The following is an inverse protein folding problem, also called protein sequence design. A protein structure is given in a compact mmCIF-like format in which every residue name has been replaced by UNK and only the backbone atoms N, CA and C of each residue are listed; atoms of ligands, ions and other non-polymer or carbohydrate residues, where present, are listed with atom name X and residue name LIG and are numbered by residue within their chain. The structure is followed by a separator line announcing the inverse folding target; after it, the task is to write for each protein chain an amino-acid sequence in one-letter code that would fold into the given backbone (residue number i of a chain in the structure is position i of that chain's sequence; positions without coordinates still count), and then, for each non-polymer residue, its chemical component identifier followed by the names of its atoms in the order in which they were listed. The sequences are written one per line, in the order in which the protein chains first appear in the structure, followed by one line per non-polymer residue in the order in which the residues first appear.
data_IF_428699496213
#
_entry.id   IF_428699496213
#
_cell.length_a   1.000
_cell.length_b   1.000
_cell.length_c   1.000
_cell.angle_alpha   90.00
_cell.angle_beta   90.00
_cell.angle_gamma   90.00
#
_symmetry.space_group_name_H-M   'P 1'
#
loop_
_entity.id
_entity.type
_entity.pdbx_description
1 polymer ?
#
# COMPACT_ATOMS: atom_id res chain seq x y z
N UNK A 1 -70.17 3.55 -46.66
CA UNK A 1 -68.91 3.22 -47.09
C UNK A 1 -67.80 3.76 -46.75
N UNK A 2 -67.90 5.08 -46.98
CA UNK A 2 -66.66 6.06 -46.30
C UNK A 2 -66.15 5.87 -44.63
N UNK A 3 -66.86 6.14 -43.88
CA UNK A 3 -67.20 5.94 -42.49
C UNK A 3 -66.50 4.77 -41.91
N UNK A 4 -66.75 3.35 -42.59
CA UNK A 4 -65.89 2.49 -42.32
C UNK A 4 -64.54 2.10 -42.49
N UNK A 5 -64.31 2.51 -43.92
CA UNK A 5 -62.98 3.02 -44.23
C UNK A 5 -61.95 4.00 -43.11
N UNK A 6 -62.70 5.10 -42.42
CA UNK A 6 -61.93 5.96 -41.91
C UNK A 6 -61.43 5.00 -40.66
N UNK A 7 -62.58 4.67 -39.95
CA UNK A 7 -62.22 3.51 -38.98
C UNK A 7 -61.11 2.44 -38.85
N UNK A 8 -61.11 1.92 -40.03
CA UNK A 8 -59.98 1.16 -40.19
C UNK A 8 -59.00 1.47 -40.23
N UNK A 9 -58.88 2.61 -41.22
CA UNK A 9 -57.41 3.37 -41.20
C UNK A 9 -57.34 3.99 -39.60
N UNK A 10 -57.87 4.59 -39.02
CA UNK A 10 -57.16 5.40 -37.84
C UNK A 10 -57.18 4.18 -36.54
N UNK A 11 -57.54 2.55 -36.70
CA UNK A 11 -57.32 1.45 -35.98
C UNK A 11 -55.95 1.14 -36.47
N UNK A 12 -55.62 0.88 -38.25
CA UNK A 12 -54.19 0.58 -38.15
C UNK A 12 -53.23 1.65 -38.23
N UNK A 13 -53.66 3.14 -38.08
CA UNK A 13 -52.61 4.47 -37.68
C UNK A 13 -52.11 3.98 -35.99
N UNK A 14 -53.25 3.85 -35.16
CA UNK A 14 -53.29 3.36 -33.55
C UNK A 14 -52.23 2.32 -33.45
N UNK A 15 -52.69 1.17 -34.39
CA UNK A 15 -51.53 -0.29 -34.09
C UNK A 15 -50.16 0.25 -33.98
N UNK A 16 -49.96 1.04 -35.86
CA UNK A 16 -48.53 1.36 -35.79
C UNK A 16 -48.02 2.00 -34.85
N UNK A 17 -48.64 3.20 -34.48
CA UNK A 17 -48.09 4.37 -33.26
C UNK A 17 -47.46 3.03 -32.14
N UNK A 18 -48.25 2.36 -31.48
CA UNK A 18 -48.12 1.75 -30.18
C UNK A 18 -47.14 0.53 -30.65
N UNK A 19 -46.96 -0.25 -31.61
CA UNK A 19 -45.73 -0.53 -32.51
C UNK A 19 -44.18 -0.28 -32.42
N UNK A 20 -44.42 1.15 -33.10
CA UNK A 20 -43.26 2.09 -32.82
C UNK A 20 -42.85 2.12 -31.18
N UNK A 21 -44.07 2.63 -30.60
CA UNK A 21 -43.47 2.66 -28.85
C UNK A 21 -42.85 1.77 -28.01
N UNK A 22 -43.32 0.24 -28.78
CA UNK A 22 -43.06 -0.61 -28.01
C UNK A 22 -41.37 -1.03 -28.47
N UNK A 23 -40.97 -1.13 -29.81
CA UNK A 23 -40.08 -0.83 -30.45
C UNK A 23 -38.79 -0.17 -29.86
N UNK A 24 -39.61 0.96 -29.87
CA UNK A 24 -38.02 2.30 -29.50
C UNK A 24 -38.07 2.13 -27.89
N UNK A 25 -39.08 1.40 -27.19
CA UNK A 25 -38.73 1.27 -25.25
C UNK A 25 -37.45 -0.23 -25.34
N UNK A 26 -37.95 -1.46 -26.31
CA UNK A 26 -37.36 -2.71 -26.85
C UNK A 26 -35.80 -2.13 -26.11
N UNK A 27 -35.57 -1.14 -27.76
CA UNK A 27 -34.22 -0.40 -27.80
C UNK A 27 -33.70 0.16 -27.13
N UNK A 28 -34.43 1.12 -26.11
CA UNK A 28 -33.71 2.01 -25.04
C UNK A 28 -33.12 0.96 -24.26
N UNK A 29 -34.26 -0.41 -23.57
CA UNK A 29 -33.88 -1.18 -22.42
C UNK A 29 -32.71 -1.85 -22.96
N UNK A 30 -32.53 -2.44 -24.23
CA UNK A 30 -31.85 -3.29 -24.57
C UNK A 30 -30.21 -2.47 -24.66
N UNK A 31 -30.36 -1.36 -24.81
CA UNK A 31 -29.17 0.02 -24.81
C UNK A 31 -28.59 -0.10 -23.75
N UNK A 32 -29.60 0.31 -22.75
CA UNK A 32 -29.15 0.29 -20.96
C UNK A 32 -28.67 -0.60 -20.57
N UNK A 33 -29.54 -1.79 -20.69
CA UNK A 33 -28.81 -2.96 -20.49
C UNK A 33 -27.02 -3.46 -21.04
N UNK A 34 -26.75 -3.49 -21.87
CA UNK A 34 -25.24 -3.16 -22.55
C UNK A 34 -24.68 -2.05 -21.76
N UNK A 35 -24.92 -0.81 -21.59
CA UNK A 35 -24.20 -0.04 -20.99
C UNK A 35 -23.85 -0.32 -19.61
N UNK A 36 -24.90 -1.06 -18.77
CA UNK A 36 -24.42 -1.35 -17.62
C UNK A 36 -23.74 -2.67 -17.18
N UNK A 37 -23.91 -3.68 -18.47
CA UNK A 37 -22.78 -4.93 -18.42
C UNK A 37 -21.40 -4.18 -18.64
N UNK A 38 -21.28 -3.62 -19.76
CA UNK A 38 -20.08 -2.77 -19.98
C UNK A 38 -19.35 -2.34 -18.77
N UNK A 39 -20.48 -1.67 -18.38
CA UNK A 39 -19.88 -0.72 -16.42
C UNK A 39 -19.24 -1.45 -15.42
N UNK A 40 -20.04 -2.40 -15.43
CA UNK A 40 -20.02 -3.98 -15.03
C UNK A 40 -18.53 -4.24 -14.47
N UNK A 41 -18.29 -4.64 -16.36
CA UNK A 41 -17.11 -5.45 -16.61
C UNK A 41 -15.77 -4.80 -16.53
N UNK A 42 -16.15 -3.42 -16.79
CA UNK A 42 -14.63 -2.32 -16.16
C UNK A 42 -14.64 -2.47 -15.10
N UNK A 43 -15.45 -2.32 -14.53
CA UNK A 43 -15.13 -2.30 -13.25
C UNK A 43 -14.56 -3.43 -12.64
N UNK A 44 -15.00 -4.48 -12.38
CA UNK A 44 -14.33 -6.14 -12.44
C UNK A 44 -12.98 -6.02 -12.37
N UNK A 45 -12.38 -5.51 -13.88
CA UNK A 45 -11.26 -5.13 -14.56
C UNK A 45 -10.14 -4.37 -13.74
N UNK A 46 -11.15 -3.48 -13.47
CA UNK A 46 -10.19 -2.85 -12.83
C UNK A 46 -9.96 -2.69 -11.27
N UNK A 47 -10.83 -3.74 -10.26
CA UNK A 47 -10.90 -4.16 -9.34
C UNK A 47 -9.22 -5.56 -9.80
N UNK A 48 -9.54 -6.49 -10.41
CA UNK A 48 -8.61 -7.42 -10.51
C UNK A 48 -7.23 -6.79 -10.44
N UNK A 49 -7.23 -5.36 -11.93
CA UNK A 49 -5.95 -4.69 -11.76
C UNK A 49 -5.58 -4.66 -10.37
N UNK A 50 -6.26 -3.95 -9.73
CA UNK A 50 -5.97 -3.28 -8.34
C UNK A 50 -5.26 -4.57 -7.46
N UNK A 51 -6.15 -5.70 -6.70
CA UNK A 51 -5.71 -6.58 -6.24
C UNK A 51 -4.85 -7.21 -6.64
N UNK A 52 -4.16 -7.39 -8.13
CA UNK A 52 -2.88 -7.80 -8.39
C UNK A 52 -2.03 -6.77 -8.26
N UNK A 53 -2.25 -5.55 -8.72
CA UNK A 53 -1.12 -4.54 -8.44
C UNK A 53 -0.43 -4.74 -6.62
N UNK A 54 -2.15 -4.95 -5.52
CA UNK A 54 -1.36 -4.72 -4.38
C UNK A 54 -0.80 -6.19 -4.02
N UNK A 55 -1.55 -7.43 -4.88
CA UNK A 55 -0.70 -8.47 -4.01
C UNK A 55 0.99 -8.18 -4.62
N UNK A 56 1.59 -7.52 -5.93
CA UNK A 56 2.46 -7.20 -6.22
C UNK A 56 3.76 -6.61 -5.32
N UNK A 57 2.36 -5.84 -4.92
CA UNK A 57 3.67 -4.43 -4.39
C UNK A 57 3.26 -4.99 -2.42
N UNK A 58 3.38 -5.95 -2.16
CA UNK A 58 2.99 -6.02 -0.82
C UNK A 58 3.81 -7.59 -0.28
N UNK A 59 4.36 -7.51 1.12
CA UNK A 59 4.84 -8.61 1.95
C UNK A 59 3.64 -9.85 2.07
N UNK A 60 4.03 -10.54 1.52
CA UNK A 60 3.11 -11.78 1.67
C UNK A 60 2.69 -12.23 3.36
N UNK A 61 4.03 -11.74 4.35
CA UNK A 61 4.07 -12.35 5.86
C UNK A 61 3.17 -11.00 6.50
N UNK A 62 3.55 -9.58 6.31
CA UNK A 62 3.61 -8.89 6.90
C UNK A 62 2.68 -8.10 6.27
N UNK A 63 1.93 -7.97 5.38
CA UNK A 63 1.35 -7.09 4.38
C UNK A 63 1.57 -5.32 4.78
N UNK A 64 2.61 -5.19 4.51
CA UNK A 64 3.68 -3.72 4.26
C UNK A 64 4.03 -4.25 3.13
N UNK A 65 4.05 -3.07 2.31
CA UNK A 65 4.72 -3.06 1.02
C UNK A 65 6.29 -3.40 0.82
N UNK A 66 6.56 -4.48 -0.22
CA UNK A 66 7.72 -5.08 -0.26
C UNK A 66 8.62 -4.08 -1.19
N UNK A 67 10.15 -4.51 -1.01
CA UNK A 67 10.78 -4.12 -1.97
C UNK A 67 10.66 -3.38 -3.23
N UNK A 68 10.15 -4.29 -3.71
CA UNK A 68 10.27 -3.78 -5.27
C UNK A 68 8.97 -2.53 -5.06
N UNK A 69 8.25 -2.28 -4.40
CA UNK A 69 7.27 -0.93 -4.24
C UNK A 69 8.25 0.04 -3.67
N UNK A 70 9.37 -0.32 -2.93
CA UNK A 70 9.84 0.53 -1.87
C UNK A 70 10.83 1.48 -2.98
N UNK A 71 11.50 0.20 -4.27
CA UNK A 71 12.40 1.12 -5.31
C UNK A 71 11.51 2.16 -6.20
N UNK A 72 10.10 1.72 -6.60
CA UNK A 72 9.69 2.32 -7.37
C UNK A 72 9.54 3.49 -6.27
N UNK A 73 8.75 3.80 -5.21
CA UNK A 73 8.30 4.88 -5.21
C UNK A 73 9.46 5.81 -4.75
N UNK A 74 10.65 5.35 -4.77
CA UNK A 74 11.67 6.08 -4.28
C UNK A 74 12.18 6.73 -5.70
N UNK A 75 12.11 5.86 -6.98
CA UNK A 75 11.85 6.65 -8.36
C UNK A 75 11.23 8.01 -8.27
N UNK A 76 10.28 7.45 -7.98
CA UNK A 76 9.46 8.32 -8.59
C UNK A 76 9.09 10.08 -7.61
N UNK A 77 9.25 9.53 -5.97
CA UNK A 77 9.71 10.86 -5.72
C UNK A 77 10.73 11.29 -6.05
N UNK A 78 11.80 11.03 -6.76
CA UNK A 78 12.85 11.65 -7.23
C UNK A 78 12.53 12.24 -8.52
N UNK A 79 11.53 11.68 -9.21
CA UNK A 79 10.98 12.21 -10.58
C UNK A 79 10.48 13.45 -10.34
N UNK A 80 9.84 13.58 -9.45
CA UNK A 80 8.50 14.30 -9.01
C UNK A 80 9.48 15.73 -8.15
N UNK A 81 10.59 15.32 -7.67
CA UNK A 81 11.35 16.14 -6.75
C UNK A 81 10.60 16.29 -5.50
N UNK A 82 9.93 15.32 -5.22
CA UNK A 82 9.52 14.99 -3.40
C UNK A 82 10.00 15.38 -2.49
N UNK A 83 10.15 16.15 -1.56
CA UNK A 83 11.00 15.62 -0.46
C UNK A 83 10.82 14.71 0.93
N UNK A 84 11.56 14.41 1.36
CA UNK A 84 11.08 12.73 2.06
C UNK A 84 12.01 12.44 2.86
N UNK A 85 11.90 12.03 4.16
CA UNK A 85 12.72 11.46 5.06
C UNK A 85 12.83 9.52 4.97
N UNK A 86 14.17 9.14 4.28
CA UNK A 86 14.14 7.23 4.53
C UNK A 86 14.96 7.27 5.69
N UNK A 87 13.98 6.47 6.65
CA UNK A 87 14.16 5.57 7.67
C UNK A 87 14.85 4.21 7.17
N UNK A 88 15.63 3.45 7.17
CA UNK A 88 15.91 2.49 7.74
C UNK A 88 16.07 1.37 8.77
N UNK A 89 15.66 0.29 9.13
CA UNK A 89 15.65 -0.51 10.16
C UNK A 89 15.73 -1.57 10.34
N UNK A 90 16.75 -2.29 10.82
CA UNK A 90 16.81 -3.63 11.17
C UNK A 90 16.22 -4.33 12.61
N UNK A 91 16.09 -5.36 12.79
CA UNK A 91 15.71 -5.73 14.19
C UNK A 91 16.85 -6.40 15.11
N UNK A 92 17.23 -5.70 16.08
CA UNK A 92 18.23 -6.42 16.58
C UNK A 92 18.19 -7.67 17.06
N UNK A 93 19.13 -8.68 17.11
CA UNK A 93 18.59 -10.29 17.83
C UNK A 93 17.82 -10.81 17.22
N UNK A 94 17.13 -10.70 16.23
CA UNK A 94 15.90 -11.66 15.85
C UNK A 94 16.32 -13.10 15.53
N UNK A 95 17.52 -13.27 14.87
CA UNK A 95 17.94 -14.40 14.94
C UNK A 95 17.77 -15.47 15.45
N UNK A 96 18.16 -15.11 17.35
CA UNK A 96 17.91 -15.79 18.65
C UNK A 96 16.70 -15.65 18.58
N UNK A 97 15.55 -15.39 18.29
CA UNK A 97 14.56 -15.26 18.75
C UNK A 97 13.78 -16.91 17.53
N UNK A 98 14.15 -16.31 16.88
CA UNK A 98 14.10 -18.09 15.63
C UNK A 98 14.99 -18.99 16.49
N UNK A 99 15.92 -18.61 16.84
CA UNK A 99 16.73 -20.36 17.58
C UNK A 99 16.39 -20.30 18.51
N UNK A 100 15.84 -20.13 19.38
CA UNK A 100 15.06 -20.08 20.63
C UNK A 100 13.42 -20.71 20.54
N UNK A 101 12.64 -19.98 20.06
CA UNK A 101 11.39 -20.04 19.54
C UNK A 101 10.55 -20.67 18.48
N UNK A 102 11.67 -20.80 17.57
CA UNK A 102 10.98 -21.05 16.38
C UNK A 102 10.73 -20.02 15.58
N UNK A 103 10.45 -20.19 13.92
CA UNK A 103 10.51 -19.42 12.66
C UNK A 103 9.18 -18.93 12.72
N UNK A 104 7.45 -20.00 13.17
CA UNK A 104 6.09 -19.50 13.48
C UNK A 104 6.41 -18.45 14.56
N UNK A 105 7.25 -18.27 15.35
CA UNK A 105 7.19 -17.08 16.49
C UNK A 105 7.67 -15.93 15.65
N UNK A 106 9.10 -16.13 15.13
CA UNK A 106 9.56 -15.09 14.57
C UNK A 106 8.89 -14.37 13.76
N UNK A 107 8.17 -15.21 12.91
CA UNK A 107 6.89 -14.79 11.72
C UNK A 107 5.48 -13.71 12.61
N UNK A 108 5.34 -14.24 13.60
CA UNK A 108 4.11 -13.80 14.30
C UNK A 108 5.22 -11.93 14.83
N UNK A 109 6.22 -12.52 15.15
CA UNK A 109 6.70 -10.84 15.80
C UNK A 109 7.34 -10.16 14.26
N UNK A 110 7.55 -10.66 13.42
CA UNK A 110 7.85 -9.50 12.18
C UNK A 110 6.33 -9.13 11.68
N UNK A 111 5.24 -9.95 12.45
CA UNK A 111 3.74 -9.21 12.15
C UNK A 111 3.63 -7.98 12.83
N UNK A 112 4.06 -8.49 14.38
CA UNK A 112 3.60 -7.43 15.35
C UNK A 112 4.34 -6.27 15.29
N UNK A 113 5.72 -6.23 14.65
CA UNK A 113 6.42 -5.56 14.71
C UNK A 113 6.06 -4.36 13.36
N UNK A 114 5.76 -4.98 11.92
CA UNK A 114 4.50 -4.94 11.23
C UNK A 114 3.50 -3.37 11.56
N UNK A 115 2.88 -4.32 12.56
CA UNK A 115 1.68 -3.29 12.90
C UNK A 115 2.07 -2.15 14.16
N UNK A 116 3.39 -2.13 14.49
CA UNK A 116 3.92 -1.46 15.35
C UNK A 116 4.21 -0.06 14.63
N UNK A 117 4.95 -0.61 13.35
CA UNK A 117 5.61 0.67 12.75
C UNK A 117 4.25 1.27 12.08
N UNK A 118 3.40 0.82 11.72
CA UNK A 118 1.91 0.96 10.95
C UNK A 118 1.82 2.31 12.06
N UNK A 119 1.51 2.00 12.72
CA UNK A 119 1.30 3.12 14.30
C UNK A 119 2.25 3.90 14.69
N UNK A 120 3.50 4.35 13.90
CA UNK A 120 4.51 5.12 13.98
C UNK A 120 4.28 6.35 12.84
N UNK A 121 3.46 5.83 11.53
CA UNK A 121 3.37 7.05 10.42
C UNK A 121 2.11 7.56 10.14
N UNK A 122 2.20 8.46 9.04
CA UNK A 122 0.64 8.86 8.95
C UNK A 122 -0.21 7.71 7.91
N UNK A 123 -1.16 7.58 7.20
CA UNK A 123 -1.36 7.44 6.05
C UNK A 123 -1.06 7.00 4.96
N UNK A 124 -0.30 8.80 4.94
CA UNK A 124 0.09 9.50 3.20
C UNK A 124 1.87 8.83 3.18
N UNK A 125 2.15 8.36 4.25
CA UNK A 125 3.49 7.29 4.59
C UNK A 125 3.79 6.34 4.60
N UNK A 126 4.65 6.19 3.81
CA UNK A 126 4.76 3.80 3.61
C UNK A 126 5.63 3.56 4.57
N UNK A 127 5.39 2.53 4.88
CA UNK A 127 5.87 1.05 5.38
C UNK A 127 6.34 -0.24 4.73
N UNK A 128 7.69 -0.32 4.67
CA UNK A 128 8.30 -1.41 4.01
C UNK A 128 8.99 -2.81 4.65
N UNK A 129 8.64 -4.17 4.39
CA UNK A 129 9.66 -4.55 4.79
C UNK A 129 10.52 -5.10 3.17
N UNK A 130 12.16 -5.08 3.32
CA UNK A 130 12.94 -5.12 2.30
C UNK A 130 13.30 -6.33 2.04
N UNK A 131 13.11 -7.28 3.41
CA UNK A 131 13.76 -8.35 3.98
C UNK A 131 14.23 -9.18 4.82
N UNK A 132 13.85 -10.12 4.79
CA UNK A 132 13.98 -11.09 6.68
C UNK A 132 13.57 -10.18 7.61
N UNK A 133 14.27 -9.56 8.54
CA UNK A 133 14.21 -8.42 9.58
C UNK A 133 14.37 -7.24 9.19
N UNK A 134 14.40 -6.82 7.97
CA UNK A 134 14.75 -5.24 7.64
C UNK A 134 13.92 -4.50 7.15
N UNK A 135 13.32 -3.49 7.22
CA UNK A 135 12.02 -2.27 7.20
C UNK A 135 12.59 -1.30 7.02
N UNK A 136 11.62 -0.52 6.09
CA UNK A 136 11.71 0.98 5.67
C UNK A 136 11.15 1.71 5.85
N UNK A 137 11.17 3.07 6.07
CA UNK A 137 10.12 3.82 5.95
C UNK A 137 10.42 5.32 5.35
N UNK A 138 9.34 5.57 4.44
CA UNK A 138 9.35 6.76 3.73
C UNK A 138 8.10 7.66 4.14
N UNK A 139 8.61 9.27 4.90
CA UNK A 139 7.92 9.99 5.28
C UNK A 139 8.14 10.82 4.97
N UNK A 140 6.84 11.84 3.74
CA UNK A 140 6.97 12.37 2.72
C UNK A 140 6.68 13.66 3.69
N UNK A 141 7.04 15.13 2.86
CA UNK A 141 7.35 16.31 3.62
C UNK A 141 8.53 17.02 3.66
N UNK A 142 8.28 18.48 3.67
CA UNK A 142 9.89 19.24 4.55
C UNK A 142 9.90 18.76 6.11
N UNK A 143 11.11 18.11 6.39
CA UNK A 143 11.04 18.29 7.60
C UNK A 143 12.36 19.12 8.00
N UNK A 144 12.26 19.26 9.41
CA UNK A 144 13.21 20.08 10.40
C UNK A 144 14.45 18.97 10.78
N UNK A 145 15.62 19.61 11.62
CA UNK A 145 16.78 18.91 12.10
C UNK A 145 16.55 18.13 12.87
N UNK A 146 15.37 18.66 13.71
CA UNK A 146 14.99 17.72 15.20
C UNK A 146 14.08 16.77 15.01
N UNK A 147 13.47 16.51 13.23
CA UNK A 147 12.32 15.73 13.58
C UNK A 147 13.08 14.15 12.92
N UNK A 148 13.93 14.39 12.21
CA UNK A 148 14.47 12.67 12.57
C UNK A 148 15.15 12.19 13.67
N UNK A 149 15.49 13.01 14.75
CA UNK A 149 16.11 12.24 15.65
C UNK A 149 14.71 12.07 16.90
N UNK A 150 13.98 12.93 16.82
CA UNK A 150 12.60 12.45 17.74
C UNK A 150 11.75 11.32 17.07
N UNK A 151 11.67 11.14 15.64
CA UNK A 151 11.10 10.04 15.03
C UNK A 151 11.92 8.53 14.33
N UNK A 152 13.02 8.57 14.73
CA UNK A 152 14.02 7.26 15.35
C UNK A 152 13.74 7.68 16.75
N UNK A 153 13.68 7.65 17.94
CA UNK A 153 13.73 7.79 19.41
C UNK A 153 12.37 6.79 19.47
N UNK A 154 10.90 7.62 19.02
CA UNK A 154 9.53 6.95 18.69
C UNK A 154 9.57 5.60 18.39
N UNK A 155 9.98 5.14 16.67
CA UNK A 155 9.56 4.50 16.59
C UNK A 155 11.32 3.35 17.46
N UNK A 156 12.46 3.52 18.28
CA UNK A 156 12.89 2.53 18.78
C UNK A 156 11.72 1.90 19.98
N UNK A 157 11.33 3.19 20.28
CA UNK A 157 10.37 2.85 21.75
C UNK A 157 9.43 1.95 21.24
N UNK A 158 8.35 2.39 20.18
CA UNK A 158 7.44 1.44 19.86
C UNK A 158 7.88 0.29 19.69
N UNK A 159 9.03 -0.09 18.97
CA UNK A 159 9.48 -1.43 18.77
C UNK A 159 10.04 -2.20 20.24
N UNK A 160 10.47 -1.57 21.04
CA UNK A 160 11.66 -1.88 22.41
C UNK A 160 9.98 -2.51 23.24
N UNK A 161 9.18 -2.65 23.25
CA UNK A 161 7.68 -2.45 23.95
C UNK A 161 7.83 -4.42 23.94
N UNK A 162 7.29 -4.75 25.20
CA UNK A 162 6.84 -6.22 25.11
C UNK A 162 6.26 -6.76 24.15
N UNK A 163 6.38 -8.08 23.32
CA UNK A 163 5.04 -8.96 22.27
C UNK A 163 5.21 -10.18 23.17
N UNK A 164 3.87 -9.86 23.17
CA UNK A 164 2.91 -11.07 23.69
C UNK A 164 2.59 -11.94 22.82
N UNK A 165 3.28 -12.94 22.37
CA UNK A 165 3.02 -13.90 21.76
C UNK A 165 2.92 -15.02 21.71
N UNK A 166 1.97 -16.00 21.10
CA UNK A 166 0.95 -17.43 21.76
C UNK A 166 1.59 -17.93 22.86
N UNK A 167 2.93 -18.41 22.65
CA UNK A 167 3.76 -18.78 24.01
C UNK A 167 4.74 -18.53 24.73
N UNK A 168 5.07 -17.04 24.52
CA UNK A 168 6.15 -16.29 24.81
C UNK A 168 5.87 -14.80 24.74
N UNK A 169 7.03 -14.44 26.03
CA UNK A 169 7.05 -13.30 25.97
C UNK A 169 8.59 -12.74 25.50
N UNK A 170 8.66 -11.95 24.40
CA UNK A 170 9.60 -11.49 23.29
C UNK A 170 9.67 -10.00 23.66
N UNK A 171 11.22 -9.66 23.79
CA UNK A 171 11.66 -8.16 23.28
C UNK A 171 12.83 -8.03 23.07
N UNK A 172 12.86 -7.12 20.96
CA UNK A 172 13.77 -6.95 20.75
C UNK A 172 13.83 -5.45 20.14
N UNK A 173 15.26 -5.00 19.97
CA UNK A 173 15.56 -3.59 19.67
C UNK A 173 15.38 -3.27 18.41
N UNK A 174 15.43 -2.10 17.61
CA UNK A 174 16.13 -1.91 16.19
C UNK A 174 16.97 -1.17 16.36
N UNK A 175 17.61 -1.39 15.22
CA UNK A 175 18.79 -0.57 15.00
C UNK A 175 17.82 0.58 13.80
N UNK A 176 18.44 1.74 13.22
CA UNK A 176 17.47 2.61 12.28
C UNK A 176 18.29 4.14 11.98
N UNK A 177 18.58 4.05 10.73
CA UNK A 177 19.09 5.16 9.80
C UNK A 177 18.53 5.99 9.41
N UNK A 178 18.47 7.27 9.34
CA UNK A 178 17.70 8.20 8.15
C UNK A 178 18.73 8.98 7.24
N UNK A 179 18.22 9.52 6.36
CA UNK A 179 18.91 10.23 5.19
C UNK A 179 17.43 11.01 4.82
N UNK A 180 17.95 12.35 4.57
CA UNK A 180 17.01 13.14 3.88
C UNK A 180 16.83 13.80 2.73
N UNK A 181 15.94 13.14 1.89
CA UNK A 181 15.95 13.75 0.20
C UNK A 181 15.28 15.44 0.23
N UNK A 182 15.59 16.22 -0.56
CA UNK A 182 17.12 16.49 -1.12
C UNK A 182 18.56 16.98 -0.37
N UNK A 183 18.14 17.29 1.05
CA UNK A 183 19.19 17.56 1.89
C UNK A 183 20.71 16.88 1.90
N UNK A 184 20.64 15.50 2.31
CA UNK A 184 21.62 14.98 2.13
C UNK A 184 21.88 14.41 1.05
N UNK A 185 20.90 14.54 -0.06
CA UNK A 185 21.90 14.34 -1.33
C UNK A 185 20.69 14.05 -2.16
N UNK A 186 20.77 14.75 -3.69
CA UNK A 186 19.83 14.61 -4.51
C UNK A 186 20.04 13.05 -5.48
N UNK A 187 20.75 12.40 -5.59
CA UNK A 187 20.68 11.06 -6.19
C UNK A 187 19.75 10.05 -4.51
N UNK A 188 18.95 9.34 -5.40
CA UNK A 188 18.18 7.97 -4.30
C UNK A 188 18.60 7.32 -3.89
N UNK A 189 20.00 6.72 -4.65
CA UNK A 189 20.59 6.15 -4.22
C UNK A 189 21.58 6.29 -3.11
N UNK A 190 22.32 7.60 -3.43
CA UNK A 190 23.18 7.96 -1.84
C UNK A 190 22.35 8.01 -0.80
N UNK A 191 20.93 8.61 -1.05
CA UNK A 191 20.09 8.77 0.25
C UNK A 191 20.00 6.77 1.19
N UNK A 192 19.58 6.08 -0.25
CA UNK A 192 19.29 4.75 0.35
C UNK A 192 20.74 4.26 1.00
N UNK A 193 22.04 4.07 0.91
CA UNK A 193 23.60 3.79 1.15
C UNK A 193 23.67 4.61 2.86
N UNK A 194 22.98 5.94 2.34
CA UNK A 194 23.02 6.64 3.40
C UNK A 194 22.87 5.97 5.04
N UNK A 195 20.89 6.05 4.59
CA UNK A 195 20.23 5.90 5.55
C UNK A 195 20.88 4.40 6.14
N UNK A 196 21.19 3.26 5.93
CA UNK A 196 21.60 1.92 5.64
C UNK A 196 22.83 2.01 6.17
N UNK A 197 23.77 2.91 5.76
CA UNK A 197 25.22 2.90 6.82
C UNK A 197 25.03 3.57 8.17
N UNK A 198 24.05 4.62 8.11
CA UNK A 198 23.55 5.54 9.69
C UNK A 198 23.45 4.04 10.44
N UNK A 199 22.16 3.36 10.00
CA UNK A 199 21.62 2.21 10.89
C UNK A 199 22.37 1.29 11.22
N UNK A 200 23.60 0.98 10.10
CA UNK A 200 24.53 0.20 10.65
C UNK A 200 25.58 0.96 11.68
N UNK A 201 25.71 1.58 11.51
CA UNK A 201 26.51 2.68 12.75
C UNK A 201 25.97 2.22 13.98
N UNK A 202 24.63 2.83 14.06
CA UNK A 202 23.64 2.82 15.29
C UNK A 202 23.77 1.36 15.46
N UNK A 203 23.82 0.29 14.79
CA UNK A 203 23.59 -1.66 15.28
C UNK A 203 25.19 -1.78 15.60
N UNK A 204 26.32 -1.24 15.40
CA UNK A 204 27.75 -1.15 16.28
C UNK A 204 27.64 -0.55 17.36
N UNK A 205 27.02 0.51 18.10
CA UNK A 205 27.44 1.57 18.95
C UNK A 205 26.38 0.50 20.16
N UNK A 206 25.62 -0.30 19.43
CA UNK A 206 24.66 -0.91 20.42
C UNK A 206 25.11 -2.03 21.02
N UNK A 207 26.21 -2.57 19.94
CA UNK A 207 26.69 -3.98 20.50
C UNK A 207 25.63 -4.99 20.56
N UNK A 208 25.06 -4.91 19.67
CA UNK A 208 23.66 -5.78 19.11
C UNK A 208 23.72 -6.34 18.01
N UNK A 209 24.92 -6.60 17.89
CA UNK A 209 25.08 -7.52 16.27
C UNK A 209 24.66 -8.85 16.47
#
# INVERSE_FOLDING_TARGET
MRKIQNATILLLAGLFFCAGIVLVHGVRTDARLCVEEKERALRQEEEARQQMEDLANTDGLTGLYNERYFDALLKENALNRTPFVLFYLDLDRFKPVNDRYGHDVGDQLLKEVAGRLRGCVRESDAVFRIGGDEFALIVNGAVTEGFCKSRVEKIKAAIREPYRLKDAEVQVGTSCGCAVYPCDSNDVRAIRILADHRMYKDKQRSGRS
#
